data_IF_010619699173
#
_entry.id   IF_010619699173
#
_cell.length_a   1.000
_cell.length_b   1.000
_cell.length_c   1.000
_cell.angle_alpha   90.00
_cell.angle_beta   90.00
_cell.angle_gamma   90.00
#
_symmetry.space_group_name_H-M   'P 1'
#
loop_
_entity.id
_entity.type
_entity.pdbx_description
1 polymer ?
#
# COMPACT_ATOMS: atom_id res chain seq x y z
N UNK A 1 -0.69 -18.83 -13.67
CA UNK A 1 -1.25 -17.48 -13.63
C UNK A 1 -0.27 -16.88 -12.88
N UNK A 2 0.05 -15.65 -12.75
CA UNK A 2 1.03 -14.95 -11.97
C UNK A 2 -0.30 -13.82 -11.30
N UNK A 3 0.49 -13.67 -9.69
CA UNK A 3 -0.58 -12.67 -9.22
C UNK A 3 0.21 -11.19 -9.50
N UNK A 4 -0.41 -9.67 -9.66
CA UNK A 4 0.57 -8.37 -9.87
C UNK A 4 -0.03 -7.86 -8.86
N UNK A 5 0.71 -7.46 -8.04
CA UNK A 5 1.00 -7.18 -6.63
C UNK A 5 1.71 -5.36 -6.75
N UNK A 6 0.64 -4.63 -6.85
CA UNK A 6 1.20 -3.06 -6.55
C UNK A 6 0.76 -3.02 -4.60
N UNK A 7 2.10 -1.71 -4.39
CA UNK A 7 2.05 -1.57 -3.29
C UNK A 7 2.35 0.27 -3.00
N UNK A 8 1.44 0.50 -1.77
CA UNK A 8 1.51 1.47 -1.50
C UNK A 8 1.29 2.34 -0.04
N UNK A 9 2.21 2.77 0.02
CA UNK A 9 2.65 4.02 1.16
C UNK A 9 3.27 4.83 1.17
N UNK A 10 4.18 5.17 2.99
CA UNK A 10 4.55 6.98 3.00
C UNK A 10 5.62 6.52 2.70
N UNK A 11 6.36 8.06 2.20
CA UNK A 11 7.25 8.83 1.58
C UNK A 11 8.45 8.70 1.96
N UNK A 12 8.29 8.51 3.42
CA UNK A 12 9.19 8.81 4.63
C UNK A 12 8.92 7.67 5.54
N UNK A 13 9.86 6.63 6.03
CA UNK A 13 9.33 5.56 7.25
C UNK A 13 10.69 5.79 8.23
N UNK A 14 10.09 5.65 8.88
CA UNK A 14 10.85 5.14 10.36
C UNK A 14 11.27 4.06 10.45
N UNK A 15 12.56 3.56 11.14
CA UNK A 15 13.15 2.36 11.63
C UNK A 15 12.05 1.33 12.24
N UNK A 16 11.19 1.85 13.12
CA UNK A 16 9.90 0.87 13.49
C UNK A 16 8.68 0.52 12.31
N UNK A 17 8.33 1.74 11.49
CA UNK A 17 8.04 1.13 10.34
C UNK A 17 8.47 -0.05 9.44
N UNK A 18 9.56 0.51 9.06
CA UNK A 18 10.42 -0.54 7.96
C UNK A 18 10.41 -1.77 8.65
N UNK A 19 10.29 -2.04 9.97
CA UNK A 19 11.02 -3.28 10.46
C UNK A 19 9.22 -4.40 10.48
N UNK A 20 8.13 -3.46 10.50
CA UNK A 20 6.94 -3.65 10.42
C UNK A 20 6.59 -4.58 8.79
N UNK A 21 6.89 -3.14 7.88
CA UNK A 21 6.75 -3.57 6.41
C UNK A 21 7.51 -4.90 6.24
N UNK A 22 8.79 -5.35 6.58
CA UNK A 22 9.54 -6.70 6.32
C UNK A 22 9.35 -7.71 6.94
N UNK A 23 8.62 -7.87 8.41
CA UNK A 23 7.25 -8.71 8.95
C UNK A 23 6.59 -9.16 8.19
N UNK A 24 5.67 -8.21 7.30
CA UNK A 24 4.45 -8.49 7.31
C UNK A 24 5.00 -8.92 5.45
N UNK A 25 6.04 -8.24 4.30
CA UNK A 25 6.29 -8.84 3.54
C UNK A 25 6.80 -10.55 3.58
N UNK A 26 7.72 -10.71 4.61
CA UNK A 26 8.44 -11.91 4.65
C UNK A 26 7.70 -13.17 5.34
N UNK A 27 7.12 -12.56 6.05
CA UNK A 27 5.76 -13.61 7.01
C UNK A 27 4.45 -13.92 6.41
N UNK A 28 3.92 -13.11 5.21
CA UNK A 28 2.98 -13.66 4.37
C UNK A 28 3.27 -14.00 3.15
N UNK A 29 1.61 -14.24 2.02
CA UNK A 29 2.03 -14.87 0.90
C UNK A 29 2.61 -14.32 -0.16
N UNK A 30 3.36 -12.98 0.20
CA UNK A 30 3.62 -12.11 -0.97
C UNK A 30 4.82 -12.02 -1.32
N UNK A 31 5.62 -12.85 -0.90
CA UNK A 31 6.82 -13.21 -0.80
C UNK A 31 6.93 -14.62 -1.54
N UNK A 32 5.59 -15.78 -1.19
CA UNK A 32 5.63 -16.28 -1.52
C UNK A 32 4.80 -17.19 -2.48
N UNK A 33 4.28 -15.98 -3.16
CA UNK A 33 3.43 -16.26 -4.52
C UNK A 33 4.19 -16.31 -5.76
N UNK A 34 3.71 -16.81 -6.56
CA UNK A 34 4.30 -16.85 -8.04
C UNK A 34 3.54 -15.52 -8.38
N UNK A 35 4.43 -14.19 -8.20
CA UNK A 35 3.90 -12.68 -8.52
C UNK A 35 4.92 -11.97 -9.25
N UNK A 36 4.16 -10.99 -9.60
CA UNK A 36 5.11 -9.38 -10.34
C UNK A 36 4.81 -8.28 -9.78
N UNK A 37 5.62 -7.58 -9.38
CA UNK A 37 5.18 -6.10 -8.13
C UNK A 37 5.33 -5.11 -9.23
N UNK A 38 4.46 -4.15 -8.44
CA UNK A 38 4.53 -2.94 -9.46
C UNK A 38 4.25 -1.91 -8.28
N UNK A 39 4.90 -0.99 -8.34
CA UNK A 39 5.75 -0.03 -7.50
C UNK A 39 5.72 1.37 -8.20
N UNK A 40 5.38 2.63 -7.34
CA UNK A 40 6.17 3.95 -7.19
C UNK A 40 7.62 3.82 -7.44
N UNK A 41 7.67 5.31 -7.23
CA UNK A 41 9.34 6.17 -7.44
C UNK A 41 9.80 6.19 -5.65
N UNK A 42 8.53 6.54 -5.30
CA UNK A 42 9.35 7.28 -3.70
C UNK A 42 10.40 6.60 -2.38
N UNK A 43 11.12 7.76 -2.70
CA UNK A 43 12.00 7.17 -1.11
C UNK A 43 11.30 5.99 0.05
N UNK A 44 10.38 6.47 0.30
CA UNK A 44 9.60 5.60 1.38
C UNK A 44 9.79 3.85 1.36
N UNK A 45 8.31 3.84 1.16
CA UNK A 45 7.54 2.03 0.93
C UNK A 45 8.34 1.76 -0.52
N UNK A 46 8.37 3.06 -1.15
CA UNK A 46 8.16 2.46 -3.03
C UNK A 46 10.01 1.82 -3.12
N UNK A 47 10.42 2.33 -2.43
CA UNK A 47 12.24 2.01 -2.13
C UNK A 47 12.63 0.98 -1.71
N UNK A 48 11.72 0.58 -0.67
CA UNK A 48 11.75 -0.48 0.87
C UNK A 48 11.28 -1.68 -0.61
N UNK A 49 10.34 -1.68 -0.99
CA UNK A 49 10.04 -2.63 -2.40
C UNK A 49 10.73 -3.31 -3.10
N UNK A 50 11.05 -1.70 -3.85
CA UNK A 50 12.03 -2.35 -4.45
C UNK A 50 13.62 -2.92 -4.40
N UNK A 51 13.92 -2.95 -3.09
CA UNK A 51 14.63 -3.32 -2.49
C UNK A 51 14.78 -4.77 -2.10
N UNK A 52 13.60 -4.53 -1.49
CA UNK A 52 12.98 -6.09 -1.29
C UNK A 52 13.08 -6.91 -2.56
N UNK A 53 12.19 -6.23 -3.22
CA UNK A 53 11.94 -7.32 -4.83
C UNK A 53 13.67 -7.75 -5.57
N UNK A 54 14.04 -7.33 -5.15
CA UNK A 54 15.80 -7.68 -5.94
C UNK A 54 16.12 -8.84 -4.44
N UNK A 55 15.71 -8.57 -3.37
CA UNK A 55 16.48 -9.79 -2.91
C UNK A 55 15.36 -10.78 -2.80
N UNK A 56 14.27 -11.06 -3.07
CA UNK A 56 13.04 -12.26 -2.92
C UNK A 56 12.74 -12.50 -4.53
N UNK A 57 13.92 -12.06 -5.78
CA UNK A 57 13.78 -12.44 -7.13
C UNK A 57 12.20 -12.48 -7.70
N UNK A 58 11.95 -11.09 -7.46
CA UNK A 58 10.57 -10.82 -7.64
C UNK A 58 10.77 -10.08 -8.98
N UNK A 59 9.73 -10.20 -10.31
CA UNK A 59 10.06 -9.26 -11.33
C UNK A 59 8.96 -8.30 -11.13
N UNK A 60 9.71 -7.12 -11.70
CA UNK A 60 9.08 -5.41 -10.81
C UNK A 60 8.87 -4.48 -11.74
N UNK A 61 7.93 -3.74 -11.78
CA UNK A 61 7.72 -2.52 -12.84
C UNK A 61 7.56 -1.35 -11.87
N UNK A 62 8.23 -0.54 -11.55
CA UNK A 62 8.72 0.72 -11.49
C UNK A 62 8.08 1.69 -12.03
N UNK A 63 7.35 3.04 -11.47
CA UNK A 63 6.42 4.17 -12.12
C UNK A 63 6.69 4.98 -11.74
N UNK A 64 7.39 5.96 -12.35
CA UNK A 64 8.11 7.56 -11.71
C UNK A 64 7.12 7.92 -12.26
N UNK A 65 7.67 9.12 -11.19
CA UNK A 65 6.72 10.98 -11.70
C UNK A 65 7.14 11.27 -12.55
N UNK A 66 5.98 11.79 -13.54
CA UNK A 66 6.25 12.58 -14.69
C UNK A 66 6.62 13.99 -14.65
N UNK A 67 7.33 14.78 -13.86
CA UNK A 67 7.37 16.34 -13.31
C UNK A 67 7.57 16.52 -11.88
N UNK A 68 6.72 17.69 -11.38
CA UNK A 68 7.35 17.70 -10.64
C UNK A 68 5.59 18.65 -9.71
N UNK A 69 4.69 18.69 -9.90
CA UNK A 69 3.36 19.09 -10.15
C UNK A 69 2.89 17.67 -9.14
N UNK A 70 2.18 18.30 -8.10
CA UNK A 70 0.98 17.85 -7.15
C UNK A 70 0.57 16.47 -7.98
N UNK A 71 -0.18 16.81 -9.22
CA UNK A 71 -0.74 16.06 -9.85
C UNK A 71 -0.23 15.09 -10.75
N UNK A 72 1.28 15.54 -10.74
CA UNK A 72 1.74 14.30 -11.50
C UNK A 72 2.60 12.79 -10.37
N UNK A 73 2.26 13.43 -9.17
CA UNK A 73 2.33 12.06 -8.51
C UNK A 73 1.18 11.25 -8.34
N UNK A 74 0.03 11.98 -8.15
CA UNK A 74 -1.21 11.28 -8.37
C UNK A 74 -1.34 10.41 -9.27
N UNK A 75 -0.91 11.12 -10.43
CA UNK A 75 -1.61 10.07 -12.19
C UNK A 75 -0.06 8.76 -12.12
N UNK A 76 0.69 9.46 -11.44
CA UNK A 76 2.14 7.98 -11.20
C UNK A 76 1.05 7.14 -10.39
N UNK A 77 0.27 6.92 -9.37
CA UNK A 77 -0.15 6.30 -8.55
C UNK A 77 -1.29 5.71 -9.41
N UNK A 78 -1.97 6.56 -10.00
CA UNK A 78 -3.08 6.32 -10.72
C UNK A 78 -2.49 5.17 -12.00
N UNK A 79 -1.73 5.28 -12.72
CA UNK A 79 -1.41 4.63 -13.90
C UNK A 79 -1.00 2.97 -13.13
N UNK A 80 0.21 3.24 -11.96
CA UNK A 80 0.03 1.64 -11.47
C UNK A 80 -0.47 1.02 -10.58
N UNK A 81 -1.72 1.83 -10.61
CA UNK A 81 -3.34 0.71 -10.78
C UNK A 81 -4.22 0.59 -11.43
N UNK A 82 -3.95 1.22 -12.91
CA UNK A 82 -4.58 1.49 -13.61
C UNK A 82 -4.13 -0.17 -14.20
N UNK A 83 -2.28 -0.32 -14.49
CA UNK A 83 -1.83 -1.65 -14.85
C UNK A 83 -2.06 -2.41 -14.45
N UNK A 84 -2.12 -2.72 -12.88
CA UNK A 84 -2.30 -4.11 -12.65
C UNK A 84 -4.47 -4.36 -12.58
N UNK A 85 -5.04 -3.26 -13.00
CA UNK A 85 -6.50 -3.34 -12.87
C UNK A 85 -6.60 -4.35 -13.89
N UNK A 86 -5.64 -4.49 -15.21
CA UNK A 86 -5.89 -5.49 -16.64
C UNK A 86 -5.41 -6.57 -16.54
N UNK A 87 -5.12 -6.93 -15.14
CA UNK A 87 -4.35 -8.06 -15.06
C UNK A 87 -6.03 -9.28 -14.16
N UNK A 88 -5.53 -10.30 -14.73
CA UNK A 88 -6.50 -11.38 -13.97
C UNK A 88 -6.39 -11.75 -12.63
N UNK A 89 -5.58 -11.55 -11.86
CA UNK A 89 -5.06 -11.62 -10.62
C UNK A 89 -4.73 -10.08 -9.89
N UNK A 90 -4.93 -9.25 -9.98
CA UNK A 90 -4.74 -8.00 -9.37
C UNK A 90 -5.30 -8.22 -8.01
N UNK A 91 -3.87 -7.05 -6.76
CA UNK A 91 -4.17 -7.12 -5.54
C UNK A 91 -3.40 -5.54 -5.30
N UNK A 92 -3.82 -4.86 -4.87
CA UNK A 92 -2.86 -3.86 -3.78
C UNK A 92 -2.63 -3.91 -2.55
N UNK A 93 -1.24 -4.43 -2.04
CA UNK A 93 -0.72 -3.95 -0.93
C UNK A 93 -0.48 -2.67 -0.49
N UNK A 94 -1.25 -2.24 0.91
CA UNK A 94 -1.42 -1.20 1.66
C UNK A 94 -0.78 -0.87 2.68
N UNK A 95 0.26 -0.05 2.95
CA UNK A 95 0.51 0.36 4.11
C UNK A 95 1.25 1.63 4.96
N UNK A 96 -0.82 1.82 4.88
CA UNK A 96 -1.21 3.45 5.67
C UNK A 96 -0.32 3.64 6.93
N UNK A 97 0.17 4.94 6.91
CA UNK A 97 0.90 5.48 8.81
C UNK A 97 -0.14 6.38 9.00
N UNK A 98 -0.88 6.60 8.85
CA UNK A 98 -2.00 7.94 9.45
C UNK A 98 -3.38 7.21 9.05
N UNK A 99 -4.60 7.77 9.94
CA UNK A 99 -6.33 7.45 9.36
C UNK A 99 -6.23 7.89 8.36
N UNK A 100 -7.63 7.77 7.34
CA UNK A 100 -7.78 8.00 6.36
C UNK A 100 -8.99 9.43 6.76
N UNK A 101 -8.13 10.23 5.26
CA UNK A 101 -9.23 11.45 5.79
C UNK A 101 -10.80 11.49 5.41
N UNK A 102 -11.30 12.14 6.27
CA UNK A 102 -12.71 12.27 6.33
C UNK A 102 -13.41 12.44 5.34
N UNK A 103 -13.41 13.01 4.01
CA UNK A 103 -13.65 13.20 3.14
C UNK A 103 -12.96 12.41 1.92
N UNK A 104 -12.18 11.30 2.39
CA UNK A 104 -11.32 10.44 1.16
C UNK A 104 -12.10 9.28 1.23
N UNK A 105 -13.15 8.88 0.11
CA UNK A 105 -13.90 7.67 -0.33
C UNK A 105 -13.74 7.44 -2.33
N UNK A 106 -14.11 6.26 -1.87
CA UNK A 106 -13.78 5.43 -3.28
C UNK A 106 -14.53 6.12 -4.45
N UNK A 107 -14.57 7.02 -5.80
CA UNK A 107 -15.01 7.27 -6.87
C UNK A 107 -13.20 7.34 -7.99
N UNK A 108 -13.75 8.00 -8.85
CA UNK A 108 -13.32 8.32 -10.05
C UNK A 108 -12.21 8.76 -10.31
N UNK A 109 -12.01 10.16 -9.49
CA UNK A 109 -10.76 11.03 -8.72
C UNK A 109 -11.57 11.43 -7.16
N UNK A 110 -10.36 10.39 -6.45
CA UNK A 110 -10.51 10.52 -4.93
C UNK A 110 -10.40 11.61 -4.73
N UNK A 111 -10.35 12.58 -3.40
CA UNK A 111 -9.51 13.01 -2.65
C UNK A 111 -9.20 12.58 -1.65
N UNK A 112 -7.30 12.79 -1.64
CA UNK A 112 -6.70 12.01 -0.28
C UNK A 112 -6.55 13.01 0.28
N UNK A 113 -6.82 14.16 0.30
CA UNK A 113 -6.40 15.48 1.57
C UNK A 113 -4.98 15.73 2.33
N UNK A 114 -4.20 15.02 1.20
CA UNK A 114 -3.00 15.26 1.30
C UNK A 114 -2.32 13.34 1.59
N UNK A 115 -2.78 12.65 1.73
CA UNK A 115 -2.48 11.27 2.15
C UNK A 115 -2.25 10.82 0.55
N UNK A 116 -1.64 10.68 -0.06
CA UNK A 116 -1.05 9.65 -1.60
C UNK A 116 -1.27 8.33 -1.37
N UNK A 117 -1.27 7.35 -0.11
CA UNK A 117 -1.31 6.20 0.34
C UNK A 117 -2.95 6.09 0.04
N UNK A 118 -3.99 7.05 0.97
CA UNK A 118 -5.26 6.97 0.73
C UNK A 118 -6.03 6.95 -0.13
N UNK A 119 -5.56 7.87 -1.10
CA UNK A 119 -6.02 8.29 -2.42
C UNK A 119 -5.69 6.92 -3.65
N UNK A 120 -4.68 6.16 -3.05
CA UNK A 120 -4.54 5.34 -3.94
C UNK A 120 -5.45 3.85 -3.49
N UNK A 121 -5.33 3.91 -2.42
CA UNK A 121 -6.65 2.87 -2.36
C UNK A 121 -8.13 3.19 -2.40
N UNK A 122 -8.29 4.31 -1.98
CA UNK A 122 -9.88 4.60 -2.61
C UNK A 122 -9.74 4.67 -4.01
N UNK A 123 -8.95 4.62 -4.94
CA UNK A 123 -8.79 4.61 -6.41
C UNK A 123 -8.86 3.03 -6.56
N UNK A 124 -8.39 2.55 -6.09
CA UNK A 124 -8.17 0.88 -6.00
C UNK A 124 -9.62 -0.04 -5.97
N UNK A 125 -9.92 0.42 -4.93
CA UNK A 125 -11.37 0.18 -4.62
C UNK A 125 -12.65 0.43 -5.57
N UNK A 126 -12.45 1.54 -6.12
CA UNK A 126 -13.30 2.08 -7.14
C UNK A 126 -12.92 1.29 -8.50
N UNK A 127 -11.88 0.85 -8.41
CA UNK A 127 -11.62 -0.32 -9.48
C UNK A 127 -12.27 -1.82 -9.32
N UNK A 128 -12.38 -1.92 -8.43
CA UNK A 128 -12.86 -3.60 -7.89
C UNK A 128 -11.52 -4.19 -7.16
N UNK A 129 -10.56 -3.39 -7.19
CA UNK A 129 -9.34 -4.24 -7.01
C UNK A 129 -9.27 -4.84 -6.03
N UNK A 130 -9.16 -6.41 -5.55
CA UNK A 130 -8.52 -6.98 -3.70
C UNK A 130 -7.52 -5.77 -3.05
N UNK A 131 -7.95 -5.94 -1.79
CA UNK A 131 -7.28 -5.14 -1.09
C UNK A 131 -6.64 -6.21 0.19
N UNK A 132 -5.06 -5.44 0.70
CA UNK A 132 -4.39 -6.14 1.81
C UNK A 132 -4.04 -4.41 2.73
N UNK A 133 -4.89 -3.99 3.48
CA UNK A 133 -4.16 -3.13 4.54
C UNK A 133 -3.71 -3.84 5.91
N UNK A 134 -2.31 -3.32 6.16
CA UNK A 134 -0.72 -3.78 7.01
C UNK A 134 -0.83 -2.20 7.16
N UNK A 135 -1.50 -1.70 8.24
CA UNK A 135 -1.47 -0.33 9.13
C UNK A 135 -0.06 -0.34 9.95
N UNK A 136 0.85 0.95 9.14
CA UNK A 136 2.12 0.85 10.19
C UNK A 136 1.93 1.91 12.00
N UNK A 137 0.58 2.10 12.39
CA UNK A 137 0.44 2.54 13.55
C UNK A 137 -0.87 1.83 14.04
N UNK A 138 -0.61 2.14 15.38
CA UNK A 138 -2.14 1.29 16.21
C UNK A 138 -3.46 1.65 16.07
N UNK A 139 -3.35 3.34 15.91
CA UNK A 139 -4.29 3.84 16.44
C UNK A 139 -5.59 4.46 14.94
N UNK A 140 -4.96 3.92 13.81
CA UNK A 140 -5.34 3.67 12.47
C UNK A 140 -6.56 3.32 12.41
N UNK A 141 -7.67 4.08 11.91
CA UNK A 141 -9.25 4.00 11.58
C UNK A 141 -9.08 3.71 10.18
N UNK A 142 -9.66 1.96 10.21
CA UNK A 142 -9.90 1.79 9.10
C UNK A 142 -11.36 2.47 8.98
N UNK A 143 -11.54 2.45 7.19
CA UNK A 143 -12.93 3.26 7.02
C UNK A 143 -13.90 2.08 6.47
N UNK A 144 -14.93 1.64 6.65
CA UNK A 144 -15.80 0.72 6.45
C UNK A 144 -16.16 0.05 5.35
N UNK A 145 -15.99 1.46 4.28
CA UNK A 145 -15.61 1.07 2.67
C UNK A 145 -14.96 0.02 2.22
N UNK A 146 -13.95 0.01 2.94
CA UNK A 146 -12.93 -1.24 2.77
C UNK A 146 -13.17 -2.79 2.95
N UNK A 147 -14.17 -2.66 4.21
CA UNK A 147 -14.54 -4.19 4.57
C UNK A 147 -15.62 -4.55 3.57
N UNK A 148 -16.39 -3.53 3.15
CA UNK A 148 -17.64 -3.65 2.20
C UNK A 148 -17.28 -3.85 0.84
N UNK A 149 -16.05 -3.55 0.32
CA UNK A 149 -15.26 -3.87 -1.10
C UNK A 149 -14.46 -5.62 -0.80
N UNK A 150 -14.36 -6.53 0.67
CA UNK A 150 -14.15 -7.40 0.71
C UNK A 150 -12.78 -7.18 1.10
N UNK A 151 -11.90 -5.73 1.25
CA UNK A 151 -10.39 -6.08 1.71
C UNK A 151 -10.29 -6.17 2.63
N UNK A 152 -8.87 -6.72 2.96
CA UNK A 152 -8.73 -7.49 4.29
C UNK A 152 -7.70 -6.63 4.81
N UNK A 153 -8.01 -6.52 6.13
CA UNK A 153 -7.05 -5.91 7.22
C UNK A 153 -6.20 -7.19 8.03
N UNK A 154 -4.79 -6.71 8.15
CA UNK A 154 -4.22 -7.37 9.63
C UNK A 154 -4.68 -6.89 10.50
N UNK A 155 -4.94 -7.87 11.78
CA UNK A 155 -5.04 -7.72 12.84
C UNK A 155 -4.54 -6.58 13.59
N UNK A 156 -6.06 -6.13 14.03
CA UNK A 156 -5.23 -4.48 14.60
C UNK A 156 -4.19 -5.25 16.01
N UNK A 157 -3.11 -4.31 15.82
CA UNK A 157 -2.05 -4.81 16.67
C UNK A 157 -3.11 -4.24 18.59
N UNK A 158 -2.51 -5.13 19.34
CA UNK A 158 -2.63 -5.00 20.50
C UNK A 158 -1.30 -4.04 20.72
N UNK A 159 -2.12 -3.18 21.96
CA UNK A 159 -0.53 -2.17 22.61
C UNK A 159 0.82 -2.89 22.70
N UNK A 160 1.87 -2.84 22.73
CA UNK A 160 3.02 -2.80 23.78
C UNK A 160 2.75 -3.15 24.88
N UNK A 161 2.39 -3.59 25.71
CA UNK A 161 2.53 -3.91 27.83
C UNK A 161 3.56 -3.37 27.83
N UNK A 162 3.42 -1.79 28.40
CA UNK A 162 4.61 -1.31 28.90
C UNK A 162 5.20 -2.53 29.78
N UNK A 163 6.41 -2.43 29.26
CA UNK A 163 7.22 -3.30 30.62
C UNK A 163 7.19 -2.18 31.71
N UNK A 164 6.68 -2.56 33.07
CA UNK A 164 6.79 -1.81 34.29
C UNK A 164 8.04 -2.53 34.85
N UNK A 165 9.13 -1.43 34.92
CA UNK A 165 10.36 -1.46 35.30
C UNK A 165 9.89 -1.42 36.79
N UNK A 166 10.19 -2.31 37.92
CA UNK A 166 9.83 -2.76 38.72
C UNK A 166 11.11 -2.65 39.32
#
# INVERSE_FOLDING_TARGET
MILDIAFTGPRKLTTHEEKRIYKEISGNFITKSNSYWYVGDAEGLDNFIVRAAGYYKKPLKKFEVEGHEKWHFVNRSKRMIEAIAESDKPLLVAFPNKSCPTGCKPCKNPNGEGSGTWLTIAYAVYKGIPLYIFPLEYSIDIPSWISEAGGKTAAKQTEPQQMKLF
#
